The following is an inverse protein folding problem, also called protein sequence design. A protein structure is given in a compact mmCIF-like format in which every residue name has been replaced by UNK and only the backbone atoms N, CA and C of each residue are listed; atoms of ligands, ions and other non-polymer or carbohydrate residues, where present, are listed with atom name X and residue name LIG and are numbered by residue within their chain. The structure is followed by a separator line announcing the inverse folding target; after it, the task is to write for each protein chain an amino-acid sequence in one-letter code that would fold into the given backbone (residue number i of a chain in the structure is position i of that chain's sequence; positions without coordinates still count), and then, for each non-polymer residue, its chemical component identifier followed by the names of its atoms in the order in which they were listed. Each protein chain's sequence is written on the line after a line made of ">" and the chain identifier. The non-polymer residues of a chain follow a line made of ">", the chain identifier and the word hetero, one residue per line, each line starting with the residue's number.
data_IF_432055711451
#
_entry.id   IF_432055711451
#
_cell.length_a   1.000
_cell.length_b   1.000
_cell.length_c   1.000
_cell.angle_alpha   90.00
_cell.angle_beta   90.00
_cell.angle_gamma   90.00
#
_symmetry.space_group_name_H-M   'P 1'
#
loop_
_entity.id
_entity.type
_entity.pdbx_description
1 polymer ?
#
# COMPACT_ATOMS: atom_id res chain seq x y z
N UNK A 1 -11.70 2.33 14.25
CA UNK A 1 -11.13 2.30 12.80
C UNK A 1 -9.55 3.13 12.46
N UNK A 2 -8.51 3.03 12.55
CA UNK A 2 -7.06 3.30 12.99
C UNK A 2 -6.29 3.51 11.58
N UNK A 3 -5.78 4.11 10.98
CA UNK A 3 -4.88 4.71 9.67
C UNK A 3 -3.25 4.62 10.30
N UNK A 4 -2.77 3.60 9.69
CA UNK A 4 -1.47 4.21 9.66
C UNK A 4 -0.80 4.09 8.02
N UNK A 5 0.61 5.49 7.72
CA UNK A 5 0.90 5.72 6.92
C UNK A 5 2.41 4.95 6.53
N UNK A 6 2.71 4.13 5.91
CA UNK A 6 3.73 3.69 5.79
C UNK A 6 4.69 4.73 4.63
N UNK A 7 6.52 5.05 4.72
CA UNK A 7 6.98 5.28 3.42
C UNK A 7 7.42 4.58 3.10
N UNK A 8 7.25 3.83 1.41
CA UNK A 8 8.43 3.63 0.76
C UNK A 8 8.46 2.13 0.90
N UNK A 9 7.46 1.40 2.21
CA UNK A 9 7.67 -0.36 2.19
C UNK A 9 6.78 0.02 3.70
N UNK A 10 6.12 -1.45 3.90
CA UNK A 10 5.56 -2.01 5.21
C UNK A 10 6.66 -2.87 6.18
N UNK A 11 6.43 -2.59 7.37
CA UNK A 11 7.13 -3.14 7.88
C UNK A 11 7.31 -5.02 7.84
N UNK A 12 8.56 -5.67 7.79
CA UNK A 12 8.77 -6.74 7.46
C UNK A 12 7.90 -8.06 8.48
N UNK A 13 7.66 -7.35 9.27
CA UNK A 13 7.01 -8.50 10.72
C UNK A 13 5.45 -7.92 10.50
N UNK A 14 4.97 -7.26 9.75
CA UNK A 14 3.08 -6.97 9.62
C UNK A 14 2.85 -8.26 9.11
N UNK A 15 1.84 -8.60 10.22
CA UNK A 15 1.28 -10.00 9.40
C UNK A 15 -0.28 -9.43 8.76
N UNK A 16 -1.07 -9.91 8.02
CA UNK A 16 -2.15 -9.96 7.89
C UNK A 16 -3.38 -11.03 8.06
N UNK A 17 -3.03 -12.26 8.08
CA UNK A 17 -3.33 -13.71 8.69
C UNK A 17 -3.70 -13.98 7.01
N UNK A 18 -4.65 -14.79 7.00
CA UNK A 18 -5.24 -16.07 5.84
C UNK A 18 -5.92 -14.83 4.86
N UNK A 19 -6.31 -13.82 4.59
CA UNK A 19 -6.86 -12.67 4.13
C UNK A 19 -6.66 -11.10 4.00
N UNK A 20 -6.17 -10.54 2.88
CA UNK A 20 -5.94 -9.17 2.64
C UNK A 20 -6.89 -8.38 1.84
N UNK A 21 -7.33 -7.31 2.28
CA UNK A 21 -8.35 -6.81 0.78
C UNK A 21 -6.87 -5.41 0.88
N UNK A 22 -6.96 -5.37 -0.41
CA UNK A 22 -6.23 -4.38 -1.14
C UNK A 22 -6.89 -3.35 -1.88
N UNK A 23 -6.06 -1.75 -2.09
CA UNK A 23 -6.54 -1.34 -3.36
C UNK A 23 -5.62 -0.54 -3.57
N UNK A 24 -5.48 0.78 -4.76
CA UNK A 24 -4.70 1.32 -5.24
C UNK A 24 -5.17 2.78 -5.42
N UNK A 25 -3.62 3.58 -5.32
CA UNK A 25 -4.26 5.11 -5.97
C UNK A 25 -3.26 5.32 -7.20
N UNK A 26 -3.79 5.99 -8.41
CA UNK A 26 -2.92 6.68 -9.27
C UNK A 26 -3.50 8.11 -9.71
N UNK A 27 -2.43 8.37 -10.42
CA UNK A 27 -2.60 9.74 -10.81
C UNK A 27 -3.51 9.99 -11.73
N UNK A 28 -4.27 8.84 -12.02
CA UNK A 28 -5.21 8.70 -13.38
C UNK A 28 -5.28 7.30 -13.86
N UNK A 29 -6.45 7.35 -14.75
CA UNK A 29 -6.83 5.80 -14.87
C UNK A 29 -5.96 5.34 -16.44
N UNK A 30 -4.66 6.08 -16.50
CA UNK A 30 -3.64 5.24 -17.45
C UNK A 30 -2.81 4.68 -16.94
N UNK A 31 -2.53 3.08 -16.91
CA UNK A 31 -1.62 2.62 -16.11
C UNK A 31 -0.13 2.82 -16.39
N UNK A 32 0.00 2.99 -18.03
CA UNK A 32 1.82 3.63 -18.57
C UNK A 32 1.88 4.85 -18.78
N UNK A 33 0.84 6.07 -17.99
CA UNK A 33 1.15 7.54 -18.23
C UNK A 33 1.00 7.66 -16.82
N UNK A 34 -0.05 7.70 -15.59
CA UNK A 34 -0.05 7.41 -14.75
C UNK A 34 0.25 6.55 -13.32
N UNK A 35 1.82 7.02 -12.94
CA UNK A 35 2.18 6.27 -11.78
C UNK A 35 1.43 5.92 -10.57
N UNK A 36 1.47 4.35 -10.34
CA UNK A 36 1.18 4.10 -9.02
C UNK A 36 1.68 5.24 -7.56
N UNK A 37 0.80 5.59 -7.01
CA UNK A 37 1.40 6.77 -5.95
C UNK A 37 0.63 5.85 -4.61
N UNK A 38 -0.05 5.46 -4.30
CA UNK A 38 -0.82 4.39 -2.88
C UNK A 38 -0.97 3.37 -3.41
N UNK A 39 -0.89 2.07 -1.21
CA UNK A 39 -1.57 0.91 -1.50
C UNK A 39 -2.40 1.21 -0.37
N UNK A 40 -3.01 0.50 -0.53
CA UNK A 40 -4.05 0.45 0.69
C UNK A 40 -4.53 -1.35 1.01
N UNK A 41 -4.20 -1.27 2.28
CA UNK A 41 -4.10 -3.09 3.00
C UNK A 41 -4.55 -3.18 4.12
N UNK A 42 -5.48 -4.06 4.34
CA UNK A 42 -5.88 -4.15 5.12
C UNK A 42 -6.52 -5.69 6.04
N UNK A 43 -6.19 -6.42 7.12
CA UNK A 43 -7.01 -7.97 6.88
C UNK A 43 -8.29 -7.86 7.79
N UNK A 44 -9.11 -6.61 7.48
CA UNK A 44 -10.62 -6.91 8.12
C UNK A 44 -10.62 -6.58 9.67
N UNK A 45 -9.50 -6.28 10.13
CA UNK A 45 -9.47 -5.54 12.17
C UNK A 45 -10.01 -4.63 11.82
N UNK A 46 -9.85 -3.95 11.43
CA UNK A 46 -10.29 -2.41 11.20
C UNK A 46 -9.16 -1.43 11.81
N UNK A 47 -8.16 -1.78 10.82
CA UNK A 47 -7.17 -1.01 10.50
C UNK A 47 -6.29 -0.97 9.24
N UNK A 48 -6.24 -0.05 8.88
CA UNK A 48 -5.57 0.14 7.36
C UNK A 48 -4.23 0.84 6.84
N UNK A 49 -3.48 0.30 6.83
CA UNK A 49 -2.06 0.44 6.53
C UNK A 49 -1.88 0.53 4.58
N UNK A 50 -1.09 2.10 4.89
CA UNK A 50 -1.01 2.41 3.72
C UNK A 50 -0.12 3.12 3.42
N UNK A 51 0.36 2.57 2.29
CA UNK A 51 2.07 2.60 1.68
C UNK A 51 2.00 3.42 0.61
N UNK A 52 3.09 4.57 0.91
CA UNK A 52 3.07 5.44 0.32
C UNK A 52 4.67 5.41 -0.75
N UNK A 53 4.67 4.99 -2.13
CA UNK A 53 5.57 4.37 -2.58
C UNK A 53 7.01 5.35 -3.03
N UNK A 54 7.86 4.93 -2.81
CA UNK A 54 8.71 6.04 -3.95
C UNK A 54 8.82 5.69 -5.59
N UNK A 55 8.21 6.61 -6.00
CA UNK A 55 7.99 6.77 -7.34
C UNK A 55 9.28 6.79 -8.21
N UNK A 56 10.13 6.57 -7.53
CA UNK A 56 11.45 6.82 -9.08
C UNK A 56 11.61 5.40 -9.18
N UNK A 57 11.61 4.24 -7.77
CA UNK A 57 11.96 2.95 -7.81
C UNK A 57 11.36 1.75 -7.32
N UNK A 58 10.27 2.21 -7.08
CA UNK A 58 8.93 1.46 -6.68
C UNK A 58 9.67 0.04 -5.60
N UNK A 59 10.48 0.23 -5.20
CA UNK A 59 11.38 -0.54 -4.19
C UNK A 59 10.28 -0.94 -2.68
N UNK A 60 9.94 -1.64 -2.61
CA UNK A 60 9.10 -2.56 -1.62
C UNK A 60 9.50 -3.60 -1.41
N UNK A 61 10.79 -4.54 -0.59
CA UNK A 61 11.12 -5.90 -0.71
C UNK A 61 10.25 -6.61 0.65
N UNK A 62 9.54 -5.92 1.17
CA UNK A 62 9.36 -6.12 2.60
C UNK A 62 7.75 -7.21 2.51
#
# INVERSE_FOLDING_TARGET
>A
MSITLHKGDIPADLNFGNALAIDTETLGLTPNRDPLCLVQLSSGDGKAHIVQLNRETYAAPN
#
